data_IF_889846865482
#
_entry.id   IF_889846865482
#
_cell.length_a   1.000
_cell.length_b   1.000
_cell.length_c   1.000
_cell.angle_alpha   90.00
_cell.angle_beta   90.00
_cell.angle_gamma   90.00
#
_symmetry.space_group_name_H-M   'P 1'
#
loop_
_entity.id
_entity.type
_entity.pdbx_description
1 polymer ?
#
# COMPACT_ATOMS: atom_id res chain seq x y z
N UNK A 1 -42.83 20.80 49.69
CA UNK A 1 -43.29 20.61 48.27
C UNK A 1 -42.27 21.55 47.25
N UNK A 2 -41.42 20.96 46.11
CA UNK A 2 -40.82 21.60 45.14
C UNK A 2 -39.81 21.92 46.15
N UNK A 3 -39.00 21.05 45.48
CA UNK A 3 -37.60 20.55 44.74
C UNK A 3 -36.95 21.86 43.92
N UNK A 4 -35.55 21.31 43.61
CA UNK A 4 -34.52 21.48 42.35
C UNK A 4 -33.92 23.44 42.12
N UNK A 5 -32.85 23.35 42.00
CA UNK A 5 -32.27 23.42 40.87
C UNK A 5 -30.64 23.38 41.38
N UNK A 6 -29.99 21.94 40.85
CA UNK A 6 -28.58 21.65 40.47
C UNK A 6 -28.64 21.25 38.97
N UNK A 7 -27.57 21.98 38.55
CA UNK A 7 -27.18 21.18 37.01
C UNK A 7 -26.88 22.23 36.25
N UNK A 8 -25.71 22.75 36.17
CA UNK A 8 -24.65 22.95 35.01
C UNK A 8 -24.62 21.59 34.39
N UNK A 9 -25.29 20.88 33.55
CA UNK A 9 -24.63 19.96 32.66
C UNK A 9 -23.24 20.64 31.77
N UNK A 10 -22.33 20.61 32.24
CA UNK A 10 -21.23 20.57 31.25
C UNK A 10 -21.11 19.08 30.17
N UNK A 11 -21.71 19.01 29.01
CA UNK A 11 -21.23 17.98 28.09
C UNK A 11 -20.02 17.86 27.83
N UNK A 12 -19.58 17.07 28.11
CA UNK A 12 -18.04 16.85 27.44
C UNK A 12 -18.12 16.03 26.42
N UNK A 13 -17.51 15.95 25.24
CA UNK A 13 -17.36 15.44 24.29
C UNK A 13 -16.77 14.02 24.57
N UNK A 14 -16.81 12.70 24.01
CA UNK A 14 -15.94 11.77 24.17
C UNK A 14 -14.13 12.12 23.92
N UNK A 15 -14.08 12.69 22.97
CA UNK A 15 -12.79 13.47 22.65
C UNK A 15 -11.86 14.01 23.66
N UNK A 16 -12.99 15.15 24.39
CA UNK A 16 -12.40 15.50 25.49
C UNK A 16 -12.11 14.80 26.71
N UNK A 17 -13.29 14.18 26.78
CA UNK A 17 -12.75 13.21 27.95
C UNK A 17 -11.62 11.78 27.79
N UNK A 18 -11.06 11.52 26.52
CA UNK A 18 -10.18 10.57 26.17
C UNK A 18 -9.12 11.61 26.26
N UNK A 19 -9.18 12.88 26.35
CA UNK A 19 -7.78 14.29 26.41
C UNK A 19 -7.65 14.34 28.06
N UNK A 20 -8.78 14.24 29.09
CA UNK A 20 -8.56 14.34 30.18
C UNK A 20 -8.11 12.99 31.03
N UNK A 21 -8.44 12.11 30.58
CA UNK A 21 -8.11 10.71 31.25
C UNK A 21 -6.31 10.51 30.63
N UNK A 22 -5.98 11.14 29.85
CA UNK A 22 -4.29 11.39 29.28
C UNK A 22 -3.50 11.87 30.00
N UNK A 23 -4.09 12.97 30.58
CA UNK A 23 -3.35 13.88 31.61
C UNK A 23 -3.39 15.38 30.83
N UNK A 24 -3.85 15.49 29.42
CA UNK A 24 -3.81 16.77 28.98
C UNK A 24 -4.96 17.98 29.34
N UNK A 25 -4.04 19.18 29.98
CA UNK A 25 -4.66 20.09 29.93
C UNK A 25 -5.85 20.68 28.91
N UNK A 26 -7.06 20.82 29.41
CA UNK A 26 -8.32 21.96 28.26
C UNK A 26 -7.79 23.04 28.80
N UNK A 27 -6.76 24.08 27.78
CA UNK A 27 -5.71 25.08 28.02
C UNK A 27 -4.84 24.40 26.49
N UNK A 28 -5.57 25.93 25.17
CA UNK A 28 -5.17 25.86 24.24
C UNK A 28 -3.31 25.45 23.48
N UNK A 29 -3.75 24.04 23.56
CA UNK A 29 -2.75 23.42 22.52
C UNK A 29 -3.37 23.93 21.21
N UNK A 30 -1.80 24.34 20.38
CA UNK A 30 -2.02 24.73 19.02
C UNK A 30 -2.55 23.85 18.39
N UNK A 31 -4.22 24.56 17.65
CA UNK A 31 -4.55 23.24 16.59
C UNK A 31 -3.87 22.74 15.73
N UNK A 32 -3.64 21.21 15.87
CA UNK A 32 -2.53 20.76 14.72
C UNK A 32 -3.25 21.53 13.29
N UNK A 33 -1.77 21.88 12.31
CA UNK A 33 -2.03 22.46 11.27
C UNK A 33 -2.81 20.80 10.42
N UNK A 34 -3.84 21.61 9.64
CA UNK A 34 -4.45 20.93 8.55
C UNK A 34 -3.51 19.48 8.29
N UNK A 35 -4.02 18.57 8.05
CA UNK A 35 -2.94 17.60 7.23
C UNK A 35 -3.13 17.92 5.72
N UNK A 36 -1.79 17.98 5.09
CA UNK A 36 -2.06 17.68 3.59
C UNK A 36 -2.70 17.00 2.60
N UNK A 37 -2.93 16.07 3.01
CA UNK A 37 -3.76 14.15 2.72
C UNK A 37 -4.91 14.19 3.64
N UNK A 38 -6.33 14.77 3.80
CA UNK A 38 -7.44 14.56 4.09
C UNK A 38 -7.54 12.35 4.04
N UNK A 39 -7.51 12.12 5.52
CA UNK A 39 -8.06 11.09 5.50
C UNK A 39 -8.79 9.83 3.99
N UNK A 40 -10.11 10.51 3.70
CA UNK A 40 -10.45 10.04 2.32
C UNK A 40 -9.34 9.92 1.04
N UNK A 41 -8.71 11.05 0.76
CA UNK A 41 -7.47 11.11 0.00
C UNK A 41 -6.29 10.31 0.23
N UNK A 42 -6.15 9.80 1.75
CA UNK A 42 -5.04 9.12 1.65
C UNK A 42 -6.05 7.62 1.58
N UNK A 43 -6.51 7.45 1.70
CA UNK A 43 -7.59 5.86 1.59
C UNK A 43 -7.46 5.86 -0.19
N UNK A 44 -7.94 6.87 -0.94
CA UNK A 44 -7.35 6.64 -2.19
C UNK A 44 -6.29 6.58 -2.91
N UNK A 45 -5.25 7.16 -2.49
CA UNK A 45 -4.04 6.87 -2.72
C UNK A 45 -2.94 5.85 -2.45
N UNK A 46 -3.63 5.34 -0.99
CA UNK A 46 -2.65 4.01 -0.24
C UNK A 46 -3.37 2.85 -1.23
N UNK A 47 -4.69 2.62 -1.75
CA UNK A 47 -5.13 1.64 -2.66
C UNK A 47 -4.73 1.81 -4.02
N UNK A 48 -4.87 2.77 -4.67
CA UNK A 48 -4.26 3.05 -6.04
C UNK A 48 -2.74 2.23 -6.21
N UNK A 49 -1.65 3.01 -5.01
CA UNK A 49 -0.76 2.64 -4.97
C UNK A 49 0.08 0.59 -4.99
N UNK A 50 -1.11 0.17 -3.85
CA UNK A 50 -1.28 -0.88 -3.58
C UNK A 50 -1.33 -1.92 -4.53
N UNK A 51 -2.47 -1.40 -5.58
CA UNK A 51 -2.94 -2.29 -7.05
C UNK A 51 -1.93 -2.13 -7.88
N UNK A 52 -1.17 -0.94 -8.31
CA UNK A 52 -0.32 -0.68 -8.95
C UNK A 52 0.92 -1.65 -8.62
N UNK A 53 1.57 -1.58 -7.53
CA UNK A 53 2.36 -2.94 -6.66
C UNK A 53 2.10 -4.23 -7.00
N UNK A 54 0.91 -4.61 -6.53
CA UNK A 54 0.49 -6.34 -6.63
C UNK A 54 0.55 -6.45 -8.01
N UNK A 55 0.12 -5.37 -8.95
CA UNK A 55 0.24 -6.21 -10.79
C UNK A 55 1.89 -6.14 -11.16
N UNK A 56 2.76 -5.01 -10.46
CA UNK A 56 3.80 -5.23 -11.32
C UNK A 56 4.60 -6.19 -10.64
N UNK A 57 4.53 -6.49 -9.28
CA UNK A 57 5.17 -7.66 -8.53
C UNK A 57 5.15 -8.90 -9.27
N UNK A 58 3.96 -9.15 -9.89
CA UNK A 58 3.66 -10.14 -11.29
C UNK A 58 4.56 -10.57 -12.07
N UNK A 59 5.63 -9.85 -12.21
CA UNK A 59 6.93 -10.28 -13.11
C UNK A 59 8.37 -10.08 -12.43
N UNK A 60 8.07 -10.29 -10.81
CA UNK A 60 9.17 -10.44 -9.85
C UNK A 60 9.28 -11.58 -8.80
N UNK A 61 9.18 -12.71 -9.51
CA UNK A 61 8.56 -14.10 -8.45
C UNK A 61 9.64 -13.86 -7.47
N UNK A 62 10.84 -14.26 -7.77
CA UNK A 62 11.94 -13.71 -6.85
C UNK A 62 11.89 -12.68 -5.75
N UNK A 63 11.38 -11.42 -5.66
CA UNK A 63 11.19 -10.51 -5.00
C UNK A 63 10.00 -10.76 -4.34
N UNK A 64 8.94 -11.42 -4.75
CA UNK A 64 7.85 -11.93 -3.75
C UNK A 64 8.07 -13.21 -2.81
N UNK A 65 8.89 -13.96 -3.29
CA UNK A 65 9.76 -14.91 -2.01
C UNK A 65 10.06 -14.20 -1.32
N UNK A 66 11.22 -13.48 -1.33
CA UNK A 66 12.15 -13.24 -0.23
C UNK A 66 10.91 -12.78 0.19
N UNK A 67 9.73 -11.70 -0.34
CA UNK A 67 8.91 -10.62 1.16
C UNK A 67 8.20 -12.08 1.87
N UNK A 68 7.84 -13.26 1.09
CA UNK A 68 7.24 -14.00 2.03
C UNK A 68 8.13 -14.47 3.08
N UNK A 69 9.39 -14.95 2.56
CA UNK A 69 10.31 -15.32 3.99
C UNK A 69 10.40 -14.16 5.04
N UNK A 70 10.25 -12.60 4.88
CA UNK A 70 10.78 -11.92 5.48
C UNK A 70 9.62 -11.65 6.65
N UNK A 71 8.05 -11.43 6.10
CA UNK A 71 6.91 -11.81 7.20
C UNK A 71 7.08 -13.07 7.49
N UNK A 72 7.43 -14.14 7.09
CA UNK A 72 7.71 -15.28 7.91
C UNK A 72 8.11 -15.21 9.27
N UNK A 73 9.44 -14.48 9.08
CA UNK A 73 10.10 -14.13 10.10
C UNK A 73 10.05 -13.22 11.29
N UNK A 74 9.80 -12.28 10.36
CA UNK A 74 9.89 -11.27 11.38
C UNK A 74 8.47 -10.36 11.71
N UNK A 75 7.24 -11.65 11.50
CA UNK A 75 5.60 -10.94 11.22
C UNK A 75 5.49 -10.36 10.34
N UNK A 76 3.88 -9.88 10.08
CA UNK A 76 3.04 -8.89 9.60
C UNK A 76 1.58 -8.40 10.11
N UNK A 77 1.33 -7.57 10.21
CA UNK A 77 -0.09 -7.33 10.68
C UNK A 77 -1.05 -8.22 10.02
N UNK A 78 -0.91 -9.45 9.01
CA UNK A 78 -2.01 -10.14 7.96
C UNK A 78 -0.96 -11.08 8.14
N UNK A 79 0.32 -11.70 8.81
CA UNK A 79 0.51 -13.14 8.61
C UNK A 79 -0.13 -13.75 9.74
N UNK A 80 -1.52 -13.57 9.45
CA UNK A 80 -3.34 -14.66 9.83
C UNK A 80 -3.34 -14.78 8.88
N UNK A 81 -3.68 -15.38 7.59
CA UNK A 81 -3.73 -15.61 6.31
C UNK A 81 -5.48 -15.06 6.08
N UNK A 82 -5.27 -13.85 6.02
CA UNK A 82 -6.71 -13.14 5.99
C UNK A 82 -6.30 -11.92 4.54
N UNK A 83 -6.72 -12.12 3.28
CA UNK A 83 -7.00 -11.18 2.40
C UNK A 83 -6.82 -9.86 3.00
N UNK A 84 -5.93 -8.96 1.93
CA UNK A 84 -6.13 -7.30 2.26
C UNK A 84 -7.56 -6.85 1.80
N UNK A 85 -8.50 -6.75 2.75
CA UNK A 85 -9.81 -6.26 2.47
C UNK A 85 -9.95 -5.49 1.34
N UNK A 86 -8.98 -4.21 1.18
CA UNK A 86 -9.20 -3.18 0.22
C UNK A 86 -10.46 -2.47 0.67
N UNK A 87 -11.16 -2.16 2.27
CA UNK A 87 -11.91 -1.66 2.74
C UNK A 87 -11.41 -0.21 3.03
N UNK A 88 -12.87 0.75 1.77
CA UNK A 88 -12.81 2.05 1.76
C UNK A 88 -14.27 2.47 2.41
N UNK A 89 -14.34 2.98 3.24
CA UNK A 89 -15.76 4.24 3.41
C UNK A 89 -16.67 4.81 2.40
N UNK A 90 -16.13 4.71 1.14
CA UNK A 90 -16.41 5.74 0.24
C UNK A 90 -16.81 4.61 -1.20
N UNK A 91 -17.75 4.54 -1.56
CA UNK A 91 -18.37 3.80 -2.52
C UNK A 91 -18.04 4.00 -4.22
N UNK A 92 -17.60 5.38 -4.14
CA UNK A 92 -16.81 5.98 -5.46
C UNK A 92 -15.91 5.60 -5.78
N UNK A 93 -14.76 5.60 -4.50
CA UNK A 93 -13.36 5.11 -4.30
C UNK A 93 -13.24 3.78 -4.69
N UNK A 94 -14.24 2.91 -3.57
CA UNK A 94 -14.35 1.53 -4.50
C UNK A 94 -14.38 1.26 -5.62
N UNK A 95 -15.27 1.66 -6.35
CA UNK A 95 -15.78 1.41 -7.74
C UNK A 95 -14.25 1.67 -8.70
N UNK A 96 -14.07 3.41 -8.04
CA UNK A 96 -12.39 3.34 -8.68
C UNK A 96 -11.47 2.57 -9.01
N UNK A 97 -11.58 1.60 -7.99
CA UNK A 97 -10.28 0.87 -7.61
C UNK A 97 -10.32 -0.59 -8.54
N UNK A 98 -12.17 -0.84 -8.13
CA UNK A 98 -12.43 -2.20 -9.01
C UNK A 98 -12.24 -2.03 -10.23
N UNK A 99 -12.36 -1.03 -10.92
CA UNK A 99 -12.31 -0.86 -12.41
C UNK A 99 -10.67 0.00 -12.59
N UNK A 100 -10.08 -0.31 -11.84
CA UNK A 100 -8.47 0.23 -12.25
C UNK A 100 -7.75 -0.24 -13.24
N UNK A 101 -6.78 -0.66 -14.05
CA UNK A 101 -5.63 -0.95 -14.76
C UNK A 101 -4.80 -2.16 -13.89
N UNK A 102 -4.44 -1.16 -12.59
CA UNK A 102 -3.88 -2.40 -11.64
C UNK A 102 -4.72 -3.63 -11.40
N UNK A 103 -5.97 -3.46 -10.46
CA UNK A 103 -6.83 -4.65 -10.24
C UNK A 103 -7.46 -5.46 -11.49
N UNK A 104 -7.47 -4.95 -12.52
CA UNK A 104 -7.91 -5.12 -13.96
C UNK A 104 -6.47 -7.18 -14.22
N UNK A 105 -5.53 -6.02 -14.25
CA UNK A 105 -3.82 -6.46 -14.72
C UNK A 105 -3.61 -7.96 -13.38
N UNK A 106 -3.86 -7.06 -12.14
CA UNK A 106 -3.56 -8.66 -11.24
C UNK A 106 -4.74 -9.93 -11.35
N UNK A 107 -5.99 -9.19 -11.46
CA UNK A 107 -6.96 -10.43 -11.55
C UNK A 107 -6.41 -11.34 -12.90
N UNK A 108 -6.43 -10.94 -13.81
CA UNK A 108 -5.69 -11.62 -15.49
C UNK A 108 -4.93 -12.70 -14.08
N UNK A 109 -3.79 -12.39 -14.12
CA UNK A 109 -2.89 -13.20 -13.29
C UNK A 109 -3.44 -14.15 -12.27
N UNK A 110 -4.21 -13.50 -11.54
CA UNK A 110 -4.83 -14.84 -10.06
C UNK A 110 -6.26 -15.29 -11.06
N UNK A 111 -6.68 -14.88 -12.27
CA UNK A 111 -7.20 -16.03 -12.65
C UNK A 111 -6.52 -17.60 -13.07
N UNK A 112 -5.46 -17.15 -13.88
CA UNK A 112 -4.43 -17.72 -14.39
C UNK A 112 -4.06 -19.00 -13.44
N UNK A 113 -3.90 -18.32 -11.97
CA UNK A 113 -2.98 -19.13 -11.19
C UNK A 113 -4.15 -19.90 -10.80
N UNK A 114 -5.42 -19.70 -10.64
CA UNK A 114 -6.81 -20.23 -10.37
C UNK A 114 -6.71 -21.86 -10.75
N UNK A 115 -6.75 -21.27 -12.62
CA UNK A 115 -6.56 -22.30 -13.21
C UNK A 115 -5.83 -23.44 -13.26
N UNK A 116 -4.42 -22.88 -12.65
CA UNK A 116 -3.40 -23.94 -12.61
C UNK A 116 -2.96 -24.81 -11.61
N UNK A 117 -4.03 -24.22 -10.36
CA UNK A 117 -4.42 -25.15 -9.49
C UNK A 117 -5.83 -25.74 -9.05
N UNK A 118 -6.35 -25.66 -10.24
CA UNK A 118 -7.63 -26.17 -10.48
C UNK A 118 -8.53 -25.81 -9.69
N UNK A 119 -9.01 -24.52 -9.50
CA UNK A 119 -9.76 -23.78 -8.48
C UNK A 119 -10.48 -22.96 -9.72
N UNK A 120 -11.70 -22.80 -8.99
CA UNK A 120 -12.94 -22.08 -9.86
C UNK A 120 -12.32 -20.72 -9.88
N UNK A 121 -12.50 -19.98 -11.36
CA UNK A 121 -12.20 -18.79 -11.62
C UNK A 121 -12.93 -17.47 -10.91
N UNK A 122 -14.52 -18.09 -10.51
CA UNK A 122 -15.06 -17.27 -9.41
C UNK A 122 -14.70 -16.90 -8.26
N UNK A 123 -13.83 -17.95 -7.82
CA UNK A 123 -12.97 -17.31 -6.52
C UNK A 123 -12.23 -16.33 -6.28
N UNK A 124 -12.46 -15.10 -5.57
CA UNK A 124 -12.49 -13.87 -5.48
C UNK A 124 -11.03 -13.44 -5.04
N UNK A 125 -10.73 -14.43 -4.47
CA UNK A 125 -8.92 -14.59 -3.60
C UNK A 125 -8.86 -16.50 -3.77
N UNK A 126 -7.11 -15.92 -3.84
CA UNK A 126 -6.22 -17.38 -3.79
C UNK A 126 -6.57 -17.87 -2.39
N UNK A 127 -6.10 -16.52 -1.54
CA UNK A 127 -6.07 -16.52 0.12
C UNK A 127 -7.45 -16.88 0.82
N UNK A 128 -7.07 -16.98 1.90
CA UNK A 128 -8.68 -17.36 2.92
C UNK A 128 -9.43 -18.71 3.06
N UNK A 129 -10.30 -19.03 3.90
CA UNK A 129 -11.01 -19.89 4.12
C UNK A 129 -11.26 -21.00 3.57
N UNK A 130 -10.07 -22.60 3.84
CA UNK A 130 -9.94 -23.90 3.53
C UNK A 130 -10.31 -24.56 5.12
N UNK A 131 -11.21 -25.73 4.41
CA UNK A 131 -11.31 -26.85 5.27
C UNK A 131 -9.87 -28.11 5.19
N UNK A 132 -9.57 -28.70 6.27
CA UNK A 132 -8.82 -29.55 6.29
C UNK A 132 -8.62 -30.44 4.80
N UNK A 133 -9.85 -30.74 4.02
CA UNK A 133 -9.67 -31.31 2.44
C UNK A 133 -9.06 -30.20 1.59
N UNK A 134 -9.47 -28.81 1.87
CA UNK A 134 -9.38 -28.12 0.58
C UNK A 134 -7.25 -27.82 1.22
N UNK A 135 -7.16 -27.95 2.20
CA UNK A 135 -5.64 -27.61 2.77
C UNK A 135 -4.62 -29.15 1.83
N UNK A 136 -5.09 -30.05 2.10
CA UNK A 136 -4.58 -31.27 1.89
C UNK A 136 -4.81 -31.75 -0.26
N UNK A 137 -5.80 -31.32 -0.06
CA UNK A 137 -5.68 -31.50 -2.06
C UNK A 137 -4.57 -29.95 -2.45
N UNK A 138 -5.10 -29.40 -2.41
CA UNK A 138 -3.69 -27.97 -2.35
C UNK A 138 -2.59 -28.08 -2.19
N UNK A 139 -2.09 -28.82 -1.05
CA UNK A 139 -0.48 -29.17 -0.95
C UNK A 139 -0.35 -30.65 -2.30
N UNK A 140 -1.40 -31.49 -2.18
CA UNK A 140 -0.26 -32.26 -3.39
C UNK A 140 -0.89 -31.71 -4.58
N UNK A 141 -1.50 -30.94 -4.93
CA UNK A 141 -1.57 -30.21 -6.52
C UNK A 141 -0.26 -29.26 -6.54
N UNK A 142 0.17 -28.58 -5.34
CA UNK A 142 1.62 -27.84 -5.45
C UNK A 142 2.18 -28.48 -5.86
N UNK A 143 2.89 -30.09 -5.04
CA UNK A 143 3.60 -30.99 -5.31
C UNK A 143 4.15 -31.34 -6.62
N UNK A 144 2.85 -31.48 -7.44
CA UNK A 144 3.27 -31.66 -8.91
C UNK A 144 3.58 -30.03 -9.97
N UNK A 145 3.81 -29.60 -9.12
CA UNK A 145 4.20 -28.37 -9.88
C UNK A 145 5.62 -28.13 -10.33
N UNK A 146 5.92 -27.79 -11.32
CA UNK A 146 7.27 -27.19 -11.25
C UNK A 146 7.61 -25.90 -10.90
N UNK A 147 8.89 -25.53 -9.84
CA UNK A 147 9.46 -24.46 -9.58
C UNK A 147 8.96 -23.53 -9.52
N UNK A 148 9.00 -23.06 -11.43
CA UNK A 148 8.54 -21.76 -12.26
C UNK A 148 6.91 -21.54 -11.73
N UNK A 149 6.37 -22.52 -11.79
CA UNK A 149 5.00 -22.55 -11.63
C UNK A 149 4.49 -21.90 -10.22
N UNK A 150 5.01 -22.50 -9.19
CA UNK A 150 5.27 -22.41 -7.99
C UNK A 150 5.49 -21.10 -7.51
N UNK A 151 6.81 -20.49 -8.30
CA UNK A 151 7.36 -19.26 -8.32
C UNK A 151 5.89 -18.04 -8.78
N UNK A 152 5.25 -18.26 -9.29
CA UNK A 152 3.90 -17.39 -10.14
C UNK A 152 2.79 -17.49 -8.93
N UNK A 153 2.35 -18.81 -8.37
CA UNK A 153 1.54 -19.17 -7.39
C UNK A 153 1.59 -18.06 -5.61
N UNK A 154 3.60 -17.89 -5.45
CA UNK A 154 3.99 -17.24 -4.38
C UNK A 154 3.64 -15.71 -4.98
N UNK A 155 3.44 -15.38 -6.04
CA UNK A 155 3.63 -14.05 -6.32
C UNK A 155 2.05 -13.38 -6.03
N UNK A 156 1.05 -14.75 -6.27
CA UNK A 156 -0.69 -14.22 -6.35
C UNK A 156 -0.42 -14.44 -4.37
N UNK A 157 -0.22 -15.17 -4.30
CA UNK A 157 -0.29 -15.19 -2.78
C UNK A 157 0.51 -13.58 -2.01
N UNK A 158 1.86 -13.61 -1.87
CA UNK A 158 2.38 -12.28 -1.86
C UNK A 158 1.29 -10.75 -2.45
N UNK A 159 0.72 -11.01 -3.66
CA UNK A 159 -0.23 -10.09 -3.65
C UNK A 159 -1.14 -9.97 -3.22
N UNK A 160 -1.94 -10.30 -2.47
CA UNK A 160 -2.96 -10.72 -2.09
C UNK A 160 -3.04 -10.87 -0.54
N UNK A 161 -1.46 -10.76 0.12
CA UNK A 161 -1.52 -10.50 1.64
C UNK A 161 -0.56 -9.37 1.88
N UNK A 162 -0.37 -8.08 1.17
CA UNK A 162 0.50 -7.25 1.04
C UNK A 162 -0.80 -6.39 1.28
N UNK A 163 -0.27 -5.66 3.16
CA UNK A 163 -1.25 -4.56 3.38
C UNK A 163 -1.05 -3.29 2.57
N UNK A 164 -2.20 -2.73 2.32
CA UNK A 164 -2.29 -1.25 1.68
C UNK A 164 -1.87 -0.53 2.47
N UNK A 165 -0.89 0.88 1.68
CA UNK A 165 -0.61 1.96 3.04
C UNK A 165 0.22 1.48 4.05
N UNK A 166 1.14 0.23 3.80
CA UNK A 166 2.31 -0.19 4.60
C UNK A 166 3.90 -0.05 4.18
N UNK A 167 4.83 0.01 4.81
CA UNK A 167 6.03 0.40 4.94
C UNK A 167 6.68 -0.61 3.84
N UNK A 168 6.35 -1.95 4.19
CA UNK A 168 6.67 -2.74 2.90
C UNK A 168 6.16 -2.55 1.90
N UNK A 169 4.94 -2.38 1.10
CA UNK A 169 4.34 -1.48 0.24
C UNK A 169 5.53 -0.87 -0.67
N UNK A 170 5.80 0.38 -0.14
CA UNK A 170 6.71 1.25 -0.61
C UNK A 170 7.59 0.60 -0.68
N UNK A 171 8.21 -0.08 0.46
CA UNK A 171 9.67 -0.75 -0.50
C UNK A 171 9.73 -1.30 -1.19
N UNK A 172 8.95 -2.16 -1.26
CA UNK A 172 8.48 -2.94 -2.94
C UNK A 172 8.19 -2.56 -4.02
N UNK A 173 7.51 -1.40 -3.98
CA UNK A 173 7.10 -0.49 -4.89
C UNK A 173 8.31 0.07 -5.72
N UNK A 174 8.94 0.87 -4.39
CA UNK A 174 10.49 1.64 -5.17
C UNK A 174 11.67 0.43 -5.66
N UNK A 175 11.75 -0.65 -4.97
CA UNK A 175 13.06 -1.63 -5.37
C UNK A 175 12.40 -2.15 -6.92
N UNK A 176 11.09 -2.70 -7.06
CA UNK A 176 10.36 -3.29 -8.24
C UNK A 176 10.35 -1.98 -8.97
N UNK A 177 10.73 -0.70 -8.88
CA UNK A 177 10.43 0.66 -9.79
C UNK A 177 9.35 1.04 -10.96
N UNK A 178 7.87 0.95 -9.67
CA UNK A 178 6.65 0.71 -9.84
C UNK A 178 6.67 2.42 -11.22
N UNK A 179 6.41 1.91 -12.16
CA UNK A 179 5.39 3.29 -13.20
C UNK A 179 4.13 3.37 -13.12
N UNK A 180 3.87 4.31 -11.91
CA UNK A 180 2.49 4.64 -11.63
C UNK A 180 1.60 5.00 -12.70
N UNK A 181 2.14 5.59 -13.79
CA UNK A 181 1.48 6.62 -15.13
C UNK A 181 1.06 5.10 -15.68
N UNK A 182 1.63 4.22 -15.66
CA UNK A 182 1.18 2.87 -16.94
C UNK A 182 -0.33 2.32 -15.76
N UNK A 183 -0.64 2.52 -14.52
CA UNK A 183 -1.75 1.94 -13.53
C UNK A 183 -2.83 3.00 -13.31
N UNK A 184 -2.18 3.98 -12.94
CA UNK A 184 -3.26 5.31 -13.17
C UNK A 184 -3.24 6.42 -13.57
N UNK A 185 -4.23 7.00 -13.79
CA UNK A 185 -5.08 8.54 -14.10
C UNK A 185 -5.50 9.30 -13.40
N UNK A 186 -5.90 10.50 -13.41
CA UNK A 186 -7.22 11.10 -12.70
C UNK A 186 -8.82 11.00 -12.84
N UNK A 187 -9.28 10.31 -12.01
CA UNK A 187 -10.48 10.08 -11.95
C UNK A 187 -11.79 11.20 -11.20
N UNK A 188 -12.86 10.95 -11.09
CA UNK A 188 -14.16 11.60 -10.46
C UNK A 188 -13.66 11.39 -8.89
N UNK A 189 -13.36 10.57 -8.29
CA UNK A 189 -12.89 9.80 -7.29
C UNK A 189 -12.32 10.52 -6.62
N UNK A 190 -11.25 10.98 -7.38
CA UNK A 190 -9.38 11.78 -6.75
C UNK A 190 -10.27 13.37 -6.73
N UNK A 191 -10.96 14.11 -8.00
CA UNK A 191 -11.66 15.15 -7.58
C UNK A 191 -12.25 15.44 -6.59
N UNK A 192 -12.93 14.05 -6.49
CA UNK A 192 -14.13 14.28 -5.05
C UNK A 192 -13.14 14.35 -3.74
N UNK A 193 -12.20 13.52 -3.71
CA UNK A 193 -11.53 13.87 -2.35
C UNK A 193 -10.63 15.04 -2.17
N UNK A 194 -10.22 15.67 -3.10
CA UNK A 194 -9.26 17.14 -3.53
C UNK A 194 -9.93 18.23 -2.67
N UNK A 195 -9.98 18.66 -1.61
CA UNK A 195 -10.37 19.85 -0.94
C UNK A 195 -9.44 20.86 -0.58
N UNK A 196 -8.55 20.51 -0.36
CA UNK A 196 -6.77 21.57 -0.14
C UNK A 196 -7.19 22.51 -1.15
N UNK A 197 -6.90 23.92 -0.90
CA UNK A 197 -6.74 24.61 -2.05
C UNK A 197 -5.63 25.05 -2.03
N UNK A 198 -4.95 24.98 -1.30
CA UNK A 198 -3.67 25.24 -1.51
C UNK A 198 -2.64 24.27 -2.38
N UNK A 199 -3.07 23.14 -2.04
CA UNK A 199 -2.65 21.80 -2.27
C UNK A 199 -3.57 21.79 -4.38
N UNK A 200 -4.62 22.16 -3.88
CA UNK A 200 -4.96 22.42 -5.78
C UNK A 200 -4.28 23.20 -6.62
N UNK A 201 -3.66 24.57 -6.20
CA UNK A 201 -3.02 25.09 -6.86
C UNK A 201 -1.83 25.01 -7.04
N UNK A 202 -1.41 24.57 -6.12
CA UNK A 202 0.05 23.56 -6.91
C UNK A 202 -0.30 22.50 -7.68
N UNK A 203 -0.94 21.73 -7.75
CA UNK A 203 -1.46 20.75 -8.97
C UNK A 203 -1.80 21.26 -9.94
N UNK A 204 -2.22 22.66 -10.06
CA UNK A 204 -2.57 23.80 -11.54
C UNK A 204 -1.39 23.96 -11.90
N UNK A 205 -0.53 24.34 -10.89
CA UNK A 205 0.98 24.50 -11.46
C UNK A 205 2.10 23.49 -12.17
N UNK A 206 1.68 22.05 -11.50
CA UNK A 206 2.31 21.00 -12.09
C UNK A 206 1.71 20.10 -12.92
N UNK A 207 0.50 21.01 -13.46
CA UNK A 207 -0.19 20.33 -14.76
C UNK A 207 -0.59 21.71 -15.72
N UNK A 208 -0.55 22.80 -15.41
CA UNK A 208 -0.64 24.03 -16.00
C UNK A 208 0.49 24.91 -16.42
N UNK A 209 0.92 24.57 -15.17
CA UNK A 209 2.87 25.87 -15.00
C UNK A 209 2.18 26.80 -14.16
N UNK A 210 3.47 27.17 -13.56
CA UNK A 210 3.23 28.20 -12.62
C UNK A 210 2.54 29.23 -12.48
N UNK A 211 2.59 30.13 -14.14
CA UNK A 211 2.03 31.23 -14.32
C UNK A 211 0.12 31.22 -14.38
N UNK A 212 -0.13 30.08 -14.70
CA UNK A 212 -1.62 29.79 -14.58
C UNK A 212 -1.99 29.49 -12.96
N UNK A 213 -1.21 28.66 -12.43
CA UNK A 213 -1.68 28.82 -11.22
C UNK A 213 -1.53 29.92 -10.55
N UNK A 214 -0.82 30.92 -10.65
CA UNK A 214 -0.28 32.23 -10.37
C UNK A 214 -1.77 33.03 -10.05
N UNK A 215 -2.34 32.77 -11.28
CA UNK A 215 -3.37 33.70 -12.62
C UNK A 215 -4.73 33.37 -11.54
N UNK A 216 -4.96 32.14 -11.14
CA UNK A 216 -5.97 31.56 -10.46
C UNK A 216 -5.46 31.33 -9.08
N UNK A 217 -4.77 31.91 -8.20
CA UNK A 217 -4.64 31.86 -6.74
C UNK A 217 -5.92 31.97 -5.94
N UNK A 218 -6.71 33.23 -6.67
CA UNK A 218 -7.70 33.63 -5.48
C UNK A 218 -9.02 32.70 -6.34
N UNK A 219 -9.21 31.94 -7.30
CA UNK A 219 -10.50 31.23 -7.80
C UNK A 219 -10.84 29.88 -6.51
N UNK A 220 -11.82 29.40 -7.05
CA UNK A 220 -12.63 28.90 -5.86
C UNK A 220 -11.86 27.46 -6.31
N UNK A 221 -11.94 26.44 -5.53
CA UNK A 221 -11.87 24.86 -5.70
C UNK A 221 -12.20 24.13 -6.95
N UNK A 222 -13.51 24.63 -7.31
CA UNK A 222 -14.07 24.27 -8.24
C UNK A 222 -13.90 24.19 -9.45
N UNK A 223 -13.16 25.96 -9.52
CA UNK A 223 -12.80 26.47 -10.80
C UNK A 223 -11.01 25.73 -11.05
N UNK A 224 -10.52 25.51 -9.91
CA UNK A 224 -9.46 25.06 -10.04
C UNK A 224 -9.35 23.51 -10.45
N UNK A 225 -10.14 22.64 -9.90
CA UNK A 225 -10.33 21.33 -10.42
C UNK A 225 -10.75 21.31 -11.85
N UNK A 226 -11.67 22.25 -12.56
CA UNK A 226 -11.75 22.66 -13.75
C UNK A 226 -10.84 22.36 -14.82
N UNK A 227 -9.69 23.55 -14.56
CA UNK A 227 -8.69 23.54 -14.70
C UNK A 227 -7.71 22.53 -15.23
N UNK A 228 -7.32 21.63 -14.27
CA UNK A 228 -6.74 20.27 -14.27
C UNK A 228 -7.80 19.31 -15.40
N UNK A 229 -8.49 19.37 -15.29
CA UNK A 229 -8.96 18.35 -15.69
C UNK A 229 -9.69 18.81 -17.74
N UNK A 230 -9.69 20.10 -17.57
CA UNK A 230 -9.63 20.28 -19.13
C UNK A 230 -8.12 20.12 -19.52
N UNK A 231 -6.80 20.39 -19.33
CA UNK A 231 -5.39 19.74 -19.42
C UNK A 231 -5.02 18.45 -19.46
N UNK A 232 -5.76 17.82 -18.67
CA UNK A 232 -5.49 16.22 -18.50
C UNK A 232 -6.61 15.78 -19.84
N UNK A 233 -7.67 16.33 -20.27
CA UNK A 233 -8.15 16.22 -21.44
C UNK A 233 -8.04 16.64 -22.68
N UNK A 234 -7.56 17.69 -22.50
CA UNK A 234 -7.36 18.46 -24.12
C UNK A 234 -7.90 19.10 -24.89
N UNK A 235 -9.06 19.81 -23.49
CA UNK A 235 -10.32 20.54 -24.30
C UNK A 235 -9.86 22.18 -23.92
N UNK A 236 -11.21 22.55 -24.16
CA UNK A 236 -11.32 24.42 -23.65
C UNK A 236 -9.89 25.22 -24.27
N UNK A 237 -9.32 24.49 -25.45
CA UNK A 237 -7.80 25.19 -26.33
C UNK A 237 -6.90 24.53 -25.72
N UNK A 238 -6.75 23.98 -24.86
CA UNK A 238 -5.49 22.89 -24.03
C UNK A 238 -5.19 21.91 -24.66
N UNK A 239 -3.70 22.32 -24.65
CA UNK A 239 -3.07 20.91 -24.67
C UNK A 239 -3.08 19.52 -23.87
N UNK A 240 -3.52 18.77 -24.39
CA UNK A 240 -3.32 17.41 -23.71
C UNK A 240 -2.17 16.94 -22.37
N UNK A 241 -2.32 16.56 -21.48
CA UNK A 241 -1.44 16.56 -20.76
C UNK A 241 -1.32 14.99 -20.02
N UNK A 242 -0.53 14.18 -20.57
CA UNK A 242 -0.65 12.77 -20.71
C UNK A 242 0.06 12.38 -19.84
N UNK A 243 -0.37 11.37 -18.59
CA UNK A 243 0.75 10.54 -17.65
C UNK A 243 0.83 11.33 -16.53
N UNK A 244 0.66 12.20 -16.53
CA UNK A 244 0.97 13.33 -15.47
C UNK A 244 0.15 12.68 -13.68
N UNK A 245 1.04 12.71 -12.80
CA UNK A 245 0.85 11.96 -10.96
C UNK A 245 1.04 13.03 -10.41
N UNK A 246 -0.04 13.23 -9.33
CA UNK A 246 0.16 13.91 -8.39
C UNK A 246 1.41 13.46 -7.85
N UNK A 247 2.33 14.24 -6.79
CA UNK A 247 3.64 13.44 -6.37
C UNK A 247 3.61 12.15 -5.17
N UNK A 248 2.27 12.29 -4.44
CA UNK A 248 1.89 11.21 -3.47
C UNK A 248 1.70 10.08 -4.45
N UNK A 249 1.81 9.75 -6.11
CA UNK A 249 1.21 8.94 -6.76
C UNK A 249 2.51 8.29 -7.03
N UNK A 250 4.06 8.68 -7.06
CA UNK A 250 5.11 8.54 -7.57
C UNK A 250 5.51 7.42 -6.49
N UNK A 251 6.50 6.59 -7.50
CA UNK A 251 7.78 6.04 -6.18
C UNK A 251 8.85 6.41 -6.30
N UNK A 252 9.92 7.36 -5.10
CA UNK A 252 9.20 6.96 -4.33
C UNK A 252 8.13 8.73 -4.02
N UNK A 253 7.25 8.79 -3.10
CA UNK A 253 6.30 9.38 -2.65
C UNK A 253 6.66 11.00 -2.52
N UNK A 254 6.02 12.04 -2.75
CA UNK A 254 6.87 13.31 -2.26
C UNK A 254 5.53 14.31 -1.90
N UNK A 255 5.63 15.29 -1.14
CA UNK A 255 4.66 16.08 -0.96
C UNK A 255 4.68 17.67 -1.14
N UNK A 256 3.41 18.13 -1.32
CA UNK A 256 3.39 19.46 -1.99
C UNK A 256 3.42 20.62 -0.88
N UNK A 257 3.75 20.12 0.43
CA UNK A 257 3.78 21.24 1.53
C UNK A 257 4.58 20.70 2.28
N UNK A 258 4.77 21.59 3.52
CA UNK A 258 5.56 21.64 4.49
C UNK A 258 4.71 20.78 5.92
N UNK A 259 3.37 21.02 5.49
CA UNK A 259 2.48 20.57 6.46
C UNK A 259 2.53 18.57 7.35
N UNK A 260 3.15 18.08 6.63
CA UNK A 260 2.77 16.73 6.45
C UNK A 260 1.54 16.30 6.46
N UNK A 261 1.53 14.91 7.06
CA UNK A 261 0.46 14.02 6.90
C UNK A 261 0.11 13.39 5.68
N UNK A 262 1.15 12.92 5.06
CA UNK A 262 1.07 12.31 3.94
C UNK A 262 2.00 11.22 3.85
N UNK A 263 0.84 9.65 4.34
CA UNK A 263 1.00 8.25 4.77
C UNK A 263 2.51 7.99 3.62
N UNK A 264 2.24 8.22 2.77
CA UNK A 264 3.03 7.67 1.89
C UNK A 264 4.26 7.94 1.95
N UNK A 265 4.67 9.38 2.04
CA UNK A 265 5.68 9.99 2.36
C UNK A 265 6.39 9.70 3.74
N UNK A 266 5.72 9.42 4.59
CA UNK A 266 5.54 8.85 5.89
C UNK A 266 5.87 7.73 5.69
N UNK A 267 5.83 6.40 5.12
CA UNK A 267 6.20 4.85 5.40
C UNK A 267 7.49 5.28 4.13
N UNK A 268 7.42 5.75 3.27
CA UNK A 268 8.96 6.00 2.63
C UNK A 268 10.25 6.27 3.36
N UNK A 269 9.82 7.02 4.33
CA UNK A 269 10.79 7.21 4.97
C UNK A 269 11.67 6.42 5.52
N UNK A 270 10.19 5.70 6.36
CA UNK A 270 10.98 4.21 7.14
C UNK A 270 11.72 3.54 6.02
N UNK A 271 11.45 3.21 5.05
CA UNK A 271 12.69 2.47 3.81
C UNK A 271 13.63 3.10 3.79
N UNK A 272 13.68 4.56 3.61
CA UNK A 272 14.68 4.76 3.89
C UNK A 272 15.99 4.82 4.84
N UNK A 273 15.10 5.16 5.83
CA UNK A 273 15.68 4.33 7.51
C UNK A 273 16.28 3.19 7.41
N UNK A 274 15.51 2.31 6.71
CA UNK A 274 16.47 1.38 6.73
C UNK A 274 17.12 0.90 5.79
N UNK A 275 17.35 1.24 5.27
CA UNK A 275 18.35 1.38 3.70
C UNK A 275 19.80 2.14 4.70
N UNK A 276 19.48 3.22 5.54
CA UNK A 276 20.69 3.78 5.89
C UNK A 276 21.28 3.14 7.00
N UNK A 277 20.40 2.46 7.82
CA UNK A 277 21.33 1.81 8.56
C UNK A 277 21.46 0.75 8.48
N UNK A 278 21.49 -0.03 7.08
CA UNK A 278 22.24 -1.10 6.56
C UNK A 278 23.56 -0.49 5.99
N UNK A 279 24.01 0.90 6.33
CA UNK A 279 25.19 1.33 5.83
C UNK A 279 26.25 2.15 7.42
N UNK A 280 25.86 1.60 8.30
CA UNK A 280 26.38 2.11 9.48
C UNK A 280 27.82 0.99 9.72
N UNK A 281 28.66 1.14 8.80
CA UNK A 281 29.77 0.25 9.10
C UNK A 281 30.02 -0.58 10.35
N UNK A 282 29.53 -1.94 10.26
CA UNK A 282 29.40 -3.07 11.41
C UNK A 282 31.13 -3.51 12.01
N UNK A 283 30.78 -3.09 13.51
CA UNK A 283 31.88 -3.01 14.55
C UNK A 283 31.98 -4.14 14.60
N UNK A 284 33.10 -4.97 13.59
CA UNK A 284 34.33 -6.24 14.00
C UNK A 284 33.63 -6.96 12.72
N UNK A 285 34.40 -7.36 11.65
CA UNK A 285 35.24 -8.11 10.87
C UNK A 285 35.70 -9.47 11.74
N UNK A 286 34.43 -10.38 12.34
CA UNK A 286 35.25 -11.19 13.27
C UNK A 286 34.15 -12.50 13.41
N UNK A 287 34.66 -13.21 11.70
CA UNK A 287 34.16 -14.97 12.01
C UNK A 287 32.97 -14.92 11.69
N UNK A 288 32.43 -14.89 10.34
CA UNK A 288 31.64 -15.57 9.95
C UNK A 288 31.66 -16.94 9.67
N UNK A 289 31.11 -17.91 10.74
CA UNK A 289 31.05 -19.18 10.74
C UNK A 289 29.93 -18.95 8.96
N UNK A 290 30.82 -19.95 8.21
CA UNK A 290 30.00 -20.37 6.94
C UNK A 290 29.32 -21.68 7.32
N UNK A 291 27.82 -21.35 7.09
CA UNK A 291 26.80 -22.61 7.67
C UNK A 291 27.60 -23.44 6.81
N UNK A 292 28.13 -24.83 7.36
CA UNK A 292 28.22 -26.11 7.07
C UNK A 292 27.26 -26.19 5.54
N UNK A 293 27.17 -26.75 4.69
CA UNK A 293 26.65 -27.14 3.57
C UNK A 293 26.11 -28.44 3.67
N UNK A 294 25.07 -28.93 3.15
CA UNK A 294 24.24 -30.33 3.91
C UNK A 294 24.81 -31.65 3.21
N UNK A 295 25.99 -30.85 1.85
CA UNK A 295 26.54 -31.85 1.21
C UNK A 295 28.12 -32.42 1.44
N UNK A 296 27.84 -32.17 3.27
CA UNK A 296 29.02 -32.20 3.90
C UNK A 296 28.81 -33.58 5.16
N UNK A 297 27.49 -33.89 5.22
CA UNK A 297 26.57 -35.14 6.15
C UNK A 297 26.61 -36.29 5.39
N UNK A 298 27.38 -36.50 4.18
CA UNK A 298 27.09 -38.01 3.51
C UNK A 298 28.33 -38.72 3.14
N UNK A 299 29.20 -38.88 3.98
CA UNK A 299 30.24 -39.99 3.48
C UNK A 299 30.77 -40.57 4.77
N UNK A 300 30.98 -41.51 6.14
CA UNK A 300 31.45 -42.05 6.23
C UNK A 300 30.32 -42.53 7.49
N UNK A 301 29.54 -43.88 7.01
CA UNK A 301 28.93 -44.64 8.16
C UNK A 301 29.00 -45.80 7.37
N UNK A 302 30.26 -46.77 7.74
CA UNK A 302 30.45 -48.27 7.40
C UNK A 302 29.34 -49.10 8.49
N UNK A 303 28.70 -49.92 7.65
CA UNK A 303 27.70 -50.62 8.31
C UNK A 303 28.18 -51.77 9.29
N UNK A 304 28.85 -51.54 10.77
CA UNK A 304 29.17 -52.44 11.12
C UNK A 304 28.45 -53.95 10.93
N UNK A 305 28.56 -54.93 10.65
CA UNK A 305 28.08 -56.69 10.99
C UNK A 305 27.25 -57.10 11.62
N UNK A 306 25.92 -57.40 11.55
CA UNK A 306 25.64 -58.12 12.78
C UNK A 306 26.92 -59.65 13.03
N UNK A 307 27.05 -60.09 14.00
CA UNK A 307 27.61 -61.21 14.31
C UNK A 307 26.77 -62.23 15.53
N UNK A 308 26.00 -62.92 15.04
CA UNK A 308 25.75 -63.98 16.45
C UNK A 308 24.77 -63.64 17.73
#
# INVERSE_FOLDING_TARGET
MHHQSLGSNTYVTDKEASRLERGEALGSAAKPPRPEVPGPLQTYIDLHRHAAVRAALTAHAGTALRLMVAHAIAGSPLWRVTPEPQTCRSDAVRESVEVSKGEADFDTKRRAVLALLGLSAEEPTLTGGGDERRLVSLFLRLLELADVALMEVIVIVMGETLAAGSAALEAVGIEIGVDMARYWQADDAFFACLRDKEVLTRIVADVAGEPVAAANARETGAVLKRIVRDHLDGVNGRAKVAGWLPKWMAFPPAAYTARGGVGSVERAALVAAARAGDDEPSPTDGGAARMPSLEDAGADAEPARLAA
#
